data_IF_074033713439
#
_entry.id   IF_074033713439
#
_cell.length_a   1.000
_cell.length_b   1.000
_cell.length_c   1.000
_cell.angle_alpha   90.00
_cell.angle_beta   90.00
_cell.angle_gamma   90.00
#
_symmetry.space_group_name_H-M   'P 1'
#
loop_
_entity.id
_entity.type
_entity.pdbx_description
1 polymer ?
#
# COMPACT_ATOMS: atom_id res chain seq x y z
N UNK A 1 -42.68 1.62 -31.24
CA UNK A 1 -42.62 1.69 -29.29
C UNK A 1 -41.15 0.88 -29.05
N UNK A 2 -39.93 2.16 -28.66
CA UNK A 2 -38.54 1.79 -28.84
C UNK A 2 -38.43 1.82 -27.25
N UNK A 3 -37.93 0.66 -26.73
CA UNK A 3 -37.53 0.34 -25.17
C UNK A 3 -36.15 1.23 -25.03
N UNK A 4 -36.02 2.27 -24.62
CA UNK A 4 -34.71 2.73 -24.16
C UNK A 4 -34.58 2.06 -23.33
N UNK A 5 -32.90 1.27 -23.36
CA UNK A 5 -32.13 0.59 -22.68
C UNK A 5 -31.77 1.67 -21.52
N UNK A 6 -32.42 1.46 -19.85
CA UNK A 6 -31.97 2.66 -19.09
C UNK A 6 -30.58 2.29 -18.45
N UNK A 7 -30.05 3.38 -18.68
CA UNK A 7 -28.52 3.86 -17.99
C UNK A 7 -28.59 3.21 -17.05
N UNK A 8 -28.14 2.21 -15.83
CA UNK A 8 -28.09 2.22 -14.73
C UNK A 8 -26.73 3.27 -14.55
N UNK A 9 -27.35 4.98 -13.78
CA UNK A 9 -26.46 5.17 -13.10
C UNK A 9 -25.68 4.46 -11.80
N UNK A 10 -24.49 4.97 -12.19
CA UNK A 10 -23.11 4.73 -11.61
C UNK A 10 -23.39 4.87 -9.78
N UNK A 11 -23.83 4.41 -9.15
CA UNK A 11 -24.07 4.65 -7.31
C UNK A 11 -23.58 5.85 -7.08
N UNK A 12 -24.22 6.78 -6.11
CA UNK A 12 -23.30 8.23 -5.62
C UNK A 12 -22.04 7.58 -4.53
N UNK A 13 -21.95 6.24 -4.28
CA UNK A 13 -20.91 6.30 -2.92
C UNK A 13 -19.77 5.62 -4.28
N UNK A 14 -20.25 5.63 -5.50
CA UNK A 14 -19.15 4.92 -6.58
C UNK A 14 -17.84 5.99 -6.70
N UNK A 15 -16.56 5.62 -6.50
CA UNK A 15 -15.60 6.21 -6.38
C UNK A 15 -14.82 6.86 -7.89
N UNK A 16 -14.79 7.89 -8.16
CA UNK A 16 -14.87 8.77 -8.85
C UNK A 16 -13.67 8.31 -10.17
N UNK A 17 -12.93 7.66 -9.52
CA UNK A 17 -11.71 6.31 -10.58
C UNK A 17 -12.46 5.54 -11.26
N UNK A 18 -12.18 5.37 -12.53
CA UNK A 18 -12.33 4.26 -12.98
C UNK A 18 -11.51 3.10 -13.07
N UNK A 19 -11.63 1.91 -12.59
CA UNK A 19 -10.86 0.88 -13.11
C UNK A 19 -10.45 0.42 -11.26
N UNK A 20 -10.68 1.14 -10.63
CA UNK A 20 -10.31 0.17 -9.19
C UNK A 20 -11.26 -0.97 -8.98
N UNK A 21 -11.10 -2.00 -8.30
CA UNK A 21 -11.84 -2.90 -7.82
C UNK A 21 -12.64 -2.55 -6.46
N UNK A 22 -13.83 -3.11 -6.08
CA UNK A 22 -14.26 -2.53 -4.86
C UNK A 22 -13.73 -2.93 -3.60
N UNK A 23 -12.80 -2.22 -3.24
CA UNK A 23 -12.55 -2.51 -1.74
C UNK A 23 -13.22 -2.11 -0.73
N UNK A 24 -12.98 -3.05 0.97
CA UNK A 24 -13.87 -3.38 1.85
C UNK A 24 -12.87 -3.16 3.51
N UNK A 25 -12.95 -2.02 3.78
CA UNK A 25 -12.20 -2.06 5.40
C UNK A 25 -13.29 -3.71 6.09
N UNK A 26 -11.95 -4.28 6.98
CA UNK A 26 -12.46 -5.46 7.97
C UNK A 26 -12.69 -4.84 8.73
N UNK A 27 -13.39 -5.28 10.15
CA UNK A 27 -13.11 -5.05 11.64
C UNK A 27 -12.35 -6.35 12.24
N UNK A 28 -11.14 -6.49 12.26
CA UNK A 28 -10.91 -7.77 12.76
C UNK A 28 -10.82 -7.67 14.39
N UNK A 29 -10.91 -9.21 15.49
CA UNK A 29 -10.63 -9.30 16.78
C UNK A 29 -9.09 -8.71 17.09
N UNK A 30 -9.13 -8.13 18.53
CA UNK A 30 -8.15 -7.50 19.18
C UNK A 30 -6.95 -8.21 19.28
N UNK A 31 -7.15 -9.43 19.21
CA UNK A 31 -5.65 -10.71 19.08
C UNK A 31 -5.67 -10.72 17.61
N UNK A 32 -5.63 -10.01 16.71
CA UNK A 32 -5.52 -10.15 15.33
C UNK A 32 -4.28 -10.29 15.27
N UNK A 33 -3.05 -9.40 15.39
CA UNK A 33 -1.81 -9.59 15.15
C UNK A 33 -1.12 -10.60 16.00
N UNK A 34 -1.88 -11.04 17.86
CA UNK A 34 -0.99 -12.21 17.67
C UNK A 34 -1.29 -13.89 17.39
N UNK A 35 -2.71 -13.84 16.95
CA UNK A 35 -3.03 -15.52 16.01
C UNK A 35 -2.27 -15.59 14.90
N UNK A 36 -2.12 -16.63 14.45
CA UNK A 36 -1.54 -17.12 12.95
C UNK A 36 -2.37 -16.64 12.14
N UNK A 37 -1.05 -16.44 10.64
CA UNK A 37 -1.66 -16.07 9.48
C UNK A 37 -2.64 -16.93 9.06
N UNK A 38 -3.19 -18.32 9.47
CA UNK A 38 -3.91 -18.88 8.78
C UNK A 38 -5.37 -17.86 9.68
N UNK A 39 -5.44 -18.10 10.77
CA UNK A 39 -6.62 -17.25 11.37
C UNK A 39 -7.25 -15.67 10.78
N UNK A 40 -5.90 -15.17 10.70
CA UNK A 40 -5.56 -13.37 9.55
C UNK A 40 -6.36 -13.68 8.48
N UNK A 41 -5.99 -14.82 7.52
CA UNK A 41 -6.24 -14.97 6.64
C UNK A 41 -8.05 -15.27 6.50
N UNK A 42 -8.40 -16.10 7.80
CA UNK A 42 -10.05 -16.44 7.85
C UNK A 42 -10.57 -14.88 8.32
N UNK A 43 -10.54 -14.32 8.77
CA UNK A 43 -10.64 -12.96 9.43
C UNK A 43 -11.28 -12.02 8.43
N UNK A 44 -10.26 -12.11 6.95
CA UNK A 44 -10.40 -11.12 5.98
C UNK A 44 -11.09 -11.74 5.14
N UNK A 45 -11.50 -12.98 4.65
CA UNK A 45 -11.77 -13.75 3.99
C UNK A 45 -11.16 -14.17 3.10
N UNK A 46 -9.37 -14.22 2.84
CA UNK A 46 -8.60 -14.68 2.01
C UNK A 46 -8.45 -16.08 2.22
N UNK A 47 -8.36 -16.59 0.55
CA UNK A 47 -8.32 -17.89 0.41
C UNK A 47 -7.01 -18.77 0.58
N UNK A 48 -6.31 -17.81 1.00
CA UNK A 48 -4.58 -18.33 1.20
C UNK A 48 -3.93 -17.42 1.83
N UNK A 49 -3.17 -17.50 2.64
CA UNK A 49 -2.21 -17.01 3.31
C UNK A 49 -1.07 -16.40 2.87
N UNK A 50 -1.06 -16.44 1.30
CA UNK A 50 -0.18 -15.46 0.19
C UNK A 50 -0.59 -14.14 0.42
N UNK A 51 -2.38 -14.02 0.09
CA UNK A 51 -3.21 -12.90 -0.21
C UNK A 51 -2.98 -12.34 0.97
N UNK A 52 -2.25 -12.41 2.06
CA UNK A 52 -1.80 -11.66 3.19
C UNK A 52 -0.86 -10.58 3.11
N UNK A 53 -0.72 -9.08 3.00
CA UNK A 53 0.28 -8.31 2.40
C UNK A 53 0.50 -7.55 3.94
N UNK A 54 1.90 -7.38 3.96
CA UNK A 54 2.39 -6.62 5.16
C UNK A 54 2.98 -5.23 4.18
N UNK A 55 2.54 -4.17 4.45
CA UNK A 55 3.64 -3.07 4.13
C UNK A 55 4.60 -2.24 5.07
N UNK A 56 5.85 -2.00 5.07
CA UNK A 56 6.81 -1.95 5.37
C UNK A 56 7.55 -0.44 4.81
N UNK A 57 8.49 0.94 5.89
CA UNK A 57 9.02 1.88 5.34
C UNK A 57 10.19 1.17 4.94
N UNK A 58 10.95 1.95 3.47
CA UNK A 58 11.94 1.38 3.71
C UNK A 58 12.98 2.85 2.96
N UNK A 59 14.35 2.92 3.82
CA UNK A 59 14.90 4.15 3.29
C UNK A 59 16.29 3.83 2.32
N UNK A 60 16.00 4.19 1.13
CA UNK A 60 17.28 4.38 0.80
C UNK A 60 18.84 4.85 0.60
N UNK A 61 19.59 4.15 1.73
CA UNK A 61 20.66 4.75 2.39
C UNK A 61 21.83 5.01 0.98
N UNK A 62 21.89 5.18 0.42
CA UNK A 62 22.77 6.02 -1.22
C UNK A 62 22.37 7.19 -1.32
N UNK A 63 21.38 7.60 -0.99
CA UNK A 63 20.74 9.41 -1.08
C UNK A 63 21.35 10.07 0.09
N UNK A 64 22.05 11.08 -0.31
CA UNK A 64 22.41 11.83 0.48
C UNK A 64 21.12 13.19 1.70
N UNK A 65 21.66 12.96 3.32
CA UNK A 65 20.21 13.53 4.40
C UNK A 65 19.72 14.58 3.82
N UNK A 66 20.30 15.50 2.46
CA UNK A 66 19.93 17.21 2.46
C UNK A 66 18.93 16.91 1.67
N UNK A 67 19.10 15.67 0.85
CA UNK A 67 18.20 15.95 -0.13
C UNK A 67 16.05 15.43 0.34
N UNK A 68 15.78 16.47 -0.35
CA UNK A 68 13.98 16.16 0.36
C UNK A 68 13.49 15.16 -0.08
N UNK A 69 13.10 14.57 1.64
CA UNK A 69 12.09 13.07 1.66
C UNK A 69 11.67 12.55 0.20
N UNK A 70 10.69 14.34 -0.37
CA UNK A 70 9.63 13.75 -1.50
C UNK A 70 10.12 14.45 -2.61
N UNK A 71 10.89 15.36 -2.97
CA UNK A 71 11.55 15.60 -4.10
C UNK A 71 10.83 15.70 -5.58
N UNK A 72 10.89 14.03 -5.98
CA UNK A 72 9.85 13.41 -6.97
C UNK A 72 10.33 11.84 -6.47
N UNK A 73 9.40 11.24 -7.29
CA UNK A 73 8.92 10.02 -6.65
C UNK A 73 10.44 8.82 -7.06
N UNK A 74 11.07 9.03 -7.86
CA UNK A 74 12.40 8.80 -8.38
C UNK A 74 13.84 9.28 -7.38
N UNK A 75 13.54 10.00 -6.82
CA UNK A 75 14.74 10.88 -6.21
C UNK A 75 14.49 10.58 -4.45
N UNK A 76 12.94 10.15 -3.93
CA UNK A 76 12.61 10.58 -2.58
C UNK A 76 14.09 9.29 -1.83
N UNK A 77 14.48 9.93 -0.52
CA UNK A 77 14.60 9.15 0.37
C UNK A 77 14.03 7.79 0.81
N UNK A 78 12.57 7.48 0.40
CA UNK A 78 11.50 6.39 0.41
C UNK A 78 11.59 6.28 -0.44
N UNK A 79 11.77 5.22 -1.02
CA UNK A 79 11.60 4.45 -2.66
C UNK A 79 10.38 3.98 -2.89
N UNK A 80 9.25 4.30 -3.42
CA UNK A 80 9.22 3.31 -4.77
C UNK A 80 9.32 3.27 -6.36
N UNK A 81 10.46 2.28 -6.78
CA UNK A 81 10.88 2.42 -8.27
C UNK A 81 9.89 2.63 -9.61
N UNK A 82 9.37 3.88 -9.71
CA UNK A 82 9.05 4.02 -10.99
C UNK A 82 9.76 4.38 -12.42
N UNK A 83 11.02 3.68 -11.86
CA UNK A 83 11.95 4.04 -13.33
C UNK A 83 13.33 3.24 -12.87
N UNK A 84 14.62 2.95 -14.12
CA UNK A 84 15.38 2.28 -13.56
C UNK A 84 16.52 3.37 -13.55
N UNK A 85 16.64 3.68 -12.21
CA UNK A 85 17.80 3.83 -11.64
C UNK A 85 18.86 2.57 -11.89
N UNK A 86 20.42 2.67 -12.03
CA UNK A 86 21.56 1.93 -11.63
C UNK A 86 21.42 1.04 -10.52
N UNK A 87 21.79 -0.31 -10.40
CA UNK A 87 21.69 -1.12 -9.28
C UNK A 87 22.12 -0.13 -8.20
N UNK A 88 23.70 0.55 -8.05
CA UNK A 88 24.32 0.80 -7.50
C UNK A 88 23.74 2.24 -6.58
N UNK A 89 22.30 2.80 -7.24
CA UNK A 89 22.00 3.89 -6.58
C UNK A 89 20.86 3.77 -5.54
N UNK A 90 20.47 2.33 -5.11
CA UNK A 90 19.72 1.39 -4.35
C UNK A 90 20.51 0.86 -3.27
N UNK A 91 20.35 0.95 -1.89
CA UNK A 91 20.69 0.50 -0.67
C UNK A 91 19.59 0.32 0.11
N UNK A 92 18.49 -0.08 -0.02
CA UNK A 92 17.49 -0.26 0.97
C UNK A 92 17.72 -0.98 2.27
N UNK A 93 17.39 0.05 3.58
CA UNK A 93 17.07 -0.49 4.81
C UNK A 93 15.60 -0.32 5.64
N UNK A 94 15.88 -0.97 6.34
CA UNK A 94 14.28 -1.05 6.92
C UNK A 94 14.39 0.46 7.85
N UNK A 95 13.19 0.95 7.63
CA UNK A 95 13.00 2.46 8.56
C UNK A 95 12.96 2.33 9.80
N UNK A 96 13.70 3.07 10.60
CA UNK A 96 13.60 3.02 11.99
C UNK A 96 12.18 3.42 12.57
N UNK A 97 11.74 2.59 13.93
CA UNK A 97 10.14 2.59 14.08
C UNK A 97 10.22 3.85 13.87
N UNK A 98 10.37 5.14 15.20
CA UNK A 98 10.41 6.40 15.30
C UNK A 98 9.83 7.38 13.93
N UNK A 99 10.74 6.83 12.94
CA UNK A 99 10.64 7.88 11.84
C UNK A 99 9.84 7.50 10.59
N UNK A 100 9.38 5.84 11.25
CA UNK A 100 8.28 5.54 10.29
C UNK A 100 6.92 5.57 10.83
N UNK A 101 6.61 5.55 12.21
CA UNK A 101 5.41 6.26 12.82
C UNK A 101 5.60 7.65 12.26
N UNK A 102 6.33 8.40 12.32
CA UNK A 102 6.33 9.92 12.03
C UNK A 102 5.88 10.09 10.39
N UNK A 103 6.24 9.43 9.35
CA UNK A 103 6.40 9.11 7.83
C UNK A 103 5.15 8.71 7.33
N UNK A 104 4.31 7.97 8.42
CA UNK A 104 2.94 7.25 8.09
C UNK A 104 1.85 7.95 9.16
N UNK A 105 2.11 7.94 10.06
CA UNK A 105 1.39 8.25 11.18
C UNK A 105 0.51 6.78 11.88
N UNK A 106 1.28 5.89 11.64
CA UNK A 106 0.75 4.64 11.77
C UNK A 106 2.13 3.71 12.93
N UNK A 107 1.86 3.25 13.75
CA UNK A 107 2.59 2.83 14.74
C UNK A 107 2.88 1.30 14.36
N UNK A 108 4.33 0.86 14.82
CA UNK A 108 4.56 -0.77 14.69
C UNK A 108 3.18 -2.04 14.06
N UNK A 109 3.64 -2.70 13.00
CA UNK A 109 2.54 -3.42 12.50
C UNK A 109 1.08 -2.92 12.35
N UNK A 110 1.19 -1.32 12.25
CA UNK A 110 -0.32 -0.32 11.58
C UNK A 110 -0.19 -0.42 10.30
N UNK A 111 1.40 -0.20 9.65
CA UNK A 111 1.77 0.51 8.62
C UNK A 111 1.13 0.06 7.38
N UNK A 112 0.33 0.93 6.54
CA UNK A 112 -0.87 0.22 5.31
C UNK A 112 -0.17 1.83 4.30
N UNK A 113 -0.35 1.02 3.03
CA UNK A 113 0.29 2.04 1.71
C UNK A 113 -0.82 3.30 1.67
N UNK A 114 -1.95 3.24 2.16
CA UNK A 114 -2.92 4.39 2.14
C UNK A 114 -3.49 5.27 3.76
N UNK A 115 -3.41 6.43 3.31
CA UNK A 115 -3.67 7.03 4.73
C UNK A 115 -2.61 7.68 5.38
N UNK A 116 -1.00 7.58 4.54
CA UNK A 116 -0.25 7.96 5.32
C UNK A 116 0.05 9.42 5.60
N UNK A 117 1.07 9.96 6.65
CA UNK A 117 0.79 11.26 7.02
C UNK A 117 2.12 11.94 6.10
N UNK A 118 2.63 11.01 5.25
CA UNK A 118 2.99 11.46 3.69
C UNK A 118 2.11 11.03 2.52
N UNK A 119 1.32 11.96 2.08
CA UNK A 119 0.14 11.13 0.71
C UNK A 119 1.68 11.34 -0.39
N UNK A 120 2.75 11.85 -0.27
CA UNK A 120 3.48 11.73 -1.69
C UNK A 120 4.54 10.82 -1.54
N UNK A 121 4.20 9.62 -0.43
CA UNK A 121 5.85 8.67 -0.55
C UNK A 121 5.16 7.52 -1.24
N UNK A 122 6.42 7.37 -2.51
CA UNK A 122 5.96 6.56 -3.08
C UNK A 122 5.95 4.98 -2.59
N UNK A 123 5.01 4.44 -3.79
CA UNK A 123 4.45 2.61 -3.01
C UNK A 123 4.94 2.01 -4.03
N UNK A 124 6.00 0.87 -3.59
CA UNK A 124 6.24 -0.06 -4.13
C UNK A 124 5.07 -1.20 -4.33
N UNK A 125 4.93 -2.25 -5.04
CA UNK A 125 3.67 -3.27 -4.91
C UNK A 125 4.42 -4.03 -5.99
N UNK A 126 4.38 -5.52 -5.33
CA UNK A 126 4.93 -6.63 -5.55
C UNK A 126 4.03 -7.61 -6.91
N UNK A 127 5.24 -6.82 -7.89
CA UNK A 127 3.93 -8.27 -8.70
C UNK A 127 3.46 -9.73 -8.51
N UNK A 128 3.64 -9.97 -7.69
CA UNK A 128 2.32 -11.33 -7.42
C UNK A 128 1.22 -10.72 -6.46
N UNK A 129 1.06 -9.80 -6.18
CA UNK A 129 -0.43 -9.30 -5.71
C UNK A 129 -0.98 -8.58 -7.40
N UNK A 130 -0.22 -8.10 -8.38
CA UNK A 130 -1.11 -8.08 -9.57
C UNK A 130 -1.47 -9.37 -10.09
N UNK A 131 -1.10 -10.31 -9.38
CA UNK A 131 -1.95 -12.02 -9.69
C UNK A 131 -2.40 -12.75 -9.18
N UNK A 132 -3.26 -11.74 -8.24
CA UNK A 132 -3.80 -12.48 -7.40
C UNK A 132 -5.09 -12.13 -8.24
N UNK A 133 -6.24 -12.81 -8.97
CA UNK A 133 -7.34 -12.72 -9.92
C UNK A 133 -8.47 -12.21 -8.83
N UNK A 134 -8.87 -11.53 -9.59
CA UNK A 134 -10.27 -10.11 -9.06
C UNK A 134 -11.45 -11.02 -9.22
#
# INVERSE_FOLDING_TARGET
MGMHKGQRGTPAWAPPYKGCVPYRFVRVPGNYYSEKLSFRAACLGASSIEQLCKSIVLVNTCLPPELPDFGTPFASRYMAAGGRLSQKAYNLRLCPEELSERLTGFVHNAVTPIGTATPEMPVVLSHRILKLGT
#
